data_IF_666771528411
#
_entry.id   IF_666771528411
#
_cell.length_a   1.000
_cell.length_b   1.000
_cell.length_c   1.000
_cell.angle_alpha   90.00
_cell.angle_beta   90.00
_cell.angle_gamma   90.00
#
_symmetry.space_group_name_H-M   'P 1'
#
loop_
_entity.id
_entity.type
_entity.pdbx_description
1 polymer ?
#
# COMPACT_ATOMS: atom_id res chain seq x y z
N UNK A 1 -13.02 -17.50 28.62
CA UNK A 1 -13.41 -17.41 27.68
C UNK A 1 -13.62 -15.81 27.07
N UNK A 2 -13.25 -15.14 26.30
CA UNK A 2 -13.53 -13.81 25.73
C UNK A 2 -12.60 -13.57 24.77
N UNK A 3 -13.38 -13.63 23.51
CA UNK A 3 -13.03 -13.42 21.83
C UNK A 3 -12.13 -12.02 22.03
N UNK A 4 -11.07 -12.48 21.55
CA UNK A 4 -9.92 -11.60 21.11
C UNK A 4 -10.58 -10.73 20.16
N UNK A 5 -10.70 -9.34 20.33
CA UNK A 5 -11.48 -8.46 19.75
C UNK A 5 -10.74 -8.91 18.52
N UNK A 6 -11.17 -9.11 17.10
CA UNK A 6 -10.52 -8.86 16.02
C UNK A 6 -10.21 -7.87 15.20
N UNK A 7 -9.19 -7.66 14.92
CA UNK A 7 -8.48 -6.45 14.13
C UNK A 7 -9.52 -5.44 13.61
N UNK A 8 -10.39 -4.52 14.33
CA UNK A 8 -10.62 -3.13 14.00
C UNK A 8 -10.07 -2.49 12.98
N UNK A 9 -10.42 -2.80 11.81
CA UNK A 9 -9.52 -1.86 10.56
C UNK A 9 -9.61 -2.40 9.62
N UNK A 10 -10.54 -3.45 8.90
CA UNK A 10 -10.41 -4.63 7.59
C UNK A 10 -11.50 -3.60 7.16
N UNK A 11 -11.53 -2.43 6.01
CA UNK A 11 -12.65 -2.12 5.19
C UNK A 11 -12.85 -3.46 4.08
N UNK A 12 -13.22 -3.90 4.62
CA UNK A 12 -13.74 -5.26 3.50
C UNK A 12 -14.99 -3.99 2.58
N UNK A 13 -14.72 -4.17 1.54
CA UNK A 13 -15.73 -3.64 0.58
C UNK A 13 -16.39 -4.85 -0.28
N UNK A 14 -17.61 -4.84 1.09
CA UNK A 14 -18.42 -6.13 0.85
C UNK A 14 -19.07 -5.99 -0.84
N UNK A 15 -19.30 -7.16 -1.38
CA UNK A 15 -20.11 -7.58 -2.46
C UNK A 15 -19.30 -7.50 -3.80
N UNK A 16 -17.94 -8.07 -4.17
CA UNK A 16 -17.32 -8.68 -5.13
C UNK A 16 -16.88 -9.92 -4.73
N UNK A 17 -16.34 -10.95 -5.67
CA UNK A 17 -16.16 -12.21 -5.52
C UNK A 17 -13.99 -12.23 -5.50
N UNK A 18 -14.03 -10.77 -5.31
CA UNK A 18 -12.38 -10.26 -5.42
C UNK A 18 -12.09 -9.51 -4.39
N UNK A 19 -12.16 -9.71 -2.76
CA UNK A 19 -12.21 -8.52 -1.97
C UNK A 19 -10.33 -7.94 -2.08
N UNK A 20 -10.57 -6.56 -1.66
CA UNK A 20 -9.61 -5.64 -1.49
C UNK A 20 -8.84 -5.75 -0.13
N UNK A 21 -7.36 -5.94 0.17
CA UNK A 21 -6.93 -5.52 1.74
C UNK A 21 -5.81 -4.72 0.70
N UNK A 22 -5.67 -3.26 1.33
CA UNK A 22 -4.47 -2.18 1.23
C UNK A 22 -4.35 -1.83 2.25
N UNK A 23 -3.13 -1.87 2.97
CA UNK A 23 -2.94 -0.54 4.25
C UNK A 23 -2.85 0.64 3.77
N UNK A 24 -2.97 1.78 4.16
CA UNK A 24 -2.36 3.11 4.14
C UNK A 24 -1.29 3.60 4.64
N UNK A 25 -0.19 2.62 4.53
CA UNK A 25 1.12 2.75 3.99
C UNK A 25 1.76 3.38 2.93
N UNK A 26 0.72 3.30 1.52
CA UNK A 26 0.73 4.01 0.46
C UNK A 26 0.59 5.45 0.40
N UNK A 27 0.05 5.70 1.19
CA UNK A 27 -0.43 7.35 1.48
C UNK A 27 0.67 8.10 2.12
N UNK A 28 1.61 7.63 2.32
CA UNK A 28 3.26 7.97 2.61
C UNK A 28 4.18 8.15 1.73
N UNK A 29 3.98 7.81 0.31
CA UNK A 29 4.45 8.02 -0.69
C UNK A 29 4.01 9.11 -1.73
N UNK A 30 5.06 9.71 -2.02
CA UNK A 30 4.46 10.79 -2.92
C UNK A 30 3.88 10.26 -4.19
N UNK A 31 2.89 11.04 -5.21
CA UNK A 31 2.69 11.11 -5.94
C UNK A 31 3.75 10.92 -7.33
N UNK A 32 3.59 10.01 -7.88
CA UNK A 32 4.82 10.11 -9.71
C UNK A 32 4.15 10.64 -10.21
N UNK A 33 3.03 10.78 -10.49
CA UNK A 33 1.96 11.91 -11.46
C UNK A 33 1.90 13.39 -11.42
N UNK A 34 1.71 13.16 -9.94
CA UNK A 34 2.04 14.97 -9.79
C UNK A 34 3.02 15.88 -10.52
N UNK A 35 3.86 15.20 -11.09
CA UNK A 35 4.90 16.04 -12.00
C UNK A 35 4.15 15.96 -13.73
N UNK A 36 3.14 15.60 -14.30
CA UNK A 36 2.14 15.97 -15.10
C UNK A 36 0.75 16.23 -14.79
N UNK A 37 -0.03 15.32 -13.74
CA UNK A 37 -1.23 15.42 -14.04
C UNK A 37 -1.56 16.49 -12.39
N UNK A 38 -2.18 17.31 -12.24
CA UNK A 38 -2.72 18.39 -11.00
C UNK A 38 -3.39 17.23 -10.14
N UNK A 39 -4.38 16.49 -10.33
CA UNK A 39 -4.75 15.63 -9.27
C UNK A 39 -4.68 14.01 -9.90
N UNK A 40 -5.48 13.25 -8.81
CA UNK A 40 -5.06 11.53 -9.18
C UNK A 40 -6.26 11.30 -9.79
N UNK A 41 -7.45 12.43 -9.61
CA UNK A 41 -8.77 11.98 -10.31
C UNK A 41 -8.95 12.08 -11.60
N UNK A 42 -8.09 13.03 -11.18
CA UNK A 42 -8.09 13.33 -13.22
C UNK A 42 -6.65 12.11 -13.85
N UNK A 43 -6.02 11.60 -13.48
CA UNK A 43 -4.80 10.78 -13.74
C UNK A 43 -6.26 9.39 -14.31
N UNK A 44 -6.80 9.20 -13.15
CA UNK A 44 -7.54 7.54 -13.39
C UNK A 44 -8.87 8.21 -14.37
N UNK A 45 -9.31 9.12 -14.33
CA UNK A 45 -10.57 9.61 -15.22
C UNK A 45 -9.77 10.14 -16.66
N UNK A 46 -8.12 9.61 -16.94
CA UNK A 46 -8.09 10.32 -17.82
C UNK A 46 -8.16 9.65 -19.25
N UNK A 47 -8.59 10.11 -20.20
CA UNK A 47 -8.72 9.64 -21.71
C UNK A 47 -9.63 10.64 -22.12
N UNK A 48 -10.38 10.23 -23.50
CA UNK A 48 -10.70 8.82 -23.52
C UNK A 48 -10.11 8.16 -24.52
N UNK A 49 -9.34 7.31 -24.40
CA UNK A 49 -7.99 6.71 -25.23
C UNK A 49 -8.24 5.69 -26.40
N UNK A 50 -7.90 5.49 -27.55
CA UNK A 50 -8.51 4.63 -28.58
C UNK A 50 -7.91 3.36 -28.27
N UNK A 51 -8.47 2.36 -29.27
CA UNK A 51 -8.08 0.75 -29.03
C UNK A 51 -6.80 0.87 -29.14
N UNK A 52 -5.96 1.97 -30.08
CA UNK A 52 -4.16 1.56 -29.98
C UNK A 52 -3.31 1.34 -28.79
N UNK A 53 -4.26 2.70 -28.05
CA UNK A 53 -3.12 2.53 -26.26
C UNK A 53 -4.31 1.29 -25.75
N UNK A 54 -4.90 0.07 -25.74
CA UNK A 54 -4.82 -0.92 -25.18
C UNK A 54 -3.99 -2.00 -24.92
N UNK A 55 -3.05 -1.78 -26.27
CA UNK A 55 -2.11 -2.74 -26.35
C UNK A 55 -3.20 -4.04 -27.36
N UNK A 56 -4.44 -4.05 -27.48
CA UNK A 56 -4.92 -5.22 -28.38
C UNK A 56 -5.29 -4.73 -29.72
N UNK A 57 -5.79 -5.59 -30.74
CA UNK A 57 -6.09 -5.52 -31.48
C UNK A 57 -7.98 -5.32 -31.55
N UNK A 58 -8.43 -4.31 -32.68
CA UNK A 58 -9.85 -4.72 -32.95
C UNK A 58 -10.55 -5.93 -32.38
N UNK A 59 -10.19 -6.85 -33.43
CA UNK A 59 -10.64 -8.14 -33.36
C UNK A 59 -10.94 -8.67 -31.52
N UNK A 60 -9.75 -8.56 -31.22
CA UNK A 60 -9.66 -9.13 -29.72
C UNK A 60 -10.37 -8.47 -28.68
N UNK A 61 -10.47 -6.98 -29.15
CA UNK A 61 -11.43 -6.30 -28.31
C UNK A 61 -13.13 -6.40 -28.37
N UNK A 62 -13.46 -6.68 -30.01
CA UNK A 62 -14.71 -6.83 -30.26
C UNK A 62 -15.16 -8.69 -29.87
N UNK A 63 -13.74 -9.54 -29.19
CA UNK A 63 -14.25 -10.86 -28.81
C UNK A 63 -14.93 -10.21 -27.34
N UNK A 64 -14.10 -9.83 -26.54
CA UNK A 64 -14.04 -9.28 -25.38
C UNK A 64 -15.59 -8.56 -24.86
N UNK A 65 -16.25 -7.82 -26.27
CA UNK A 65 -17.64 -7.44 -26.05
C UNK A 65 -18.63 -8.48 -26.08
N UNK A 66 -18.22 -9.08 -26.67
CA UNK A 66 -19.54 -10.42 -27.17
C UNK A 66 -19.73 -11.77 -25.74
N UNK A 67 -18.41 -11.39 -25.42
CA UNK A 67 -18.19 -12.20 -23.85
C UNK A 67 -18.92 -11.78 -22.69
N UNK A 68 -19.07 -10.41 -22.60
CA UNK A 68 -19.42 -9.80 -21.59
C UNK A 68 -18.48 -9.08 -20.74
N UNK A 69 -16.95 -9.39 -21.54
CA UNK A 69 -15.80 -9.15 -20.12
C UNK A 69 -15.44 -7.42 -20.75
N UNK A 70 -16.35 -6.40 -21.21
CA UNK A 70 -16.17 -5.27 -21.40
C UNK A 70 -16.90 -4.26 -20.79
N UNK A 71 -17.42 -3.40 -20.07
CA UNK A 71 -18.16 -2.16 -19.53
C UNK A 71 -19.18 -1.96 -20.65
N UNK A 72 -19.81 -1.24 -20.93
CA UNK A 72 -20.51 -0.14 -21.97
C UNK A 72 -19.80 1.24 -22.05
N UNK A 73 -18.45 0.48 -22.64
CA UNK A 73 -17.72 1.38 -23.42
C UNK A 73 -18.60 2.33 -24.06
N UNK A 74 -18.37 4.06 -24.02
CA UNK A 74 -18.65 5.08 -24.62
C UNK A 74 -18.54 4.76 -26.01
N UNK A 75 -19.64 4.10 -26.93
CA UNK A 75 -19.24 4.46 -28.28
C UNK A 75 -19.46 6.13 -28.50
N UNK A 76 -18.78 6.63 -28.40
CA UNK A 76 -18.92 8.37 -28.88
C UNK A 76 -19.98 8.51 -29.91
N UNK A 77 -21.15 8.36 -29.98
CA UNK A 77 -21.87 8.20 -31.16
C UNK A 77 -22.51 7.12 -31.79
N UNK A 78 -23.34 7.05 -32.75
CA UNK A 78 -24.08 6.22 -33.70
C UNK A 78 -22.97 5.13 -34.26
N UNK A 79 -21.67 6.14 -34.53
CA UNK A 79 -20.42 5.90 -35.67
C UNK A 79 -19.26 5.99 -34.63
N UNK A 80 -19.25 6.12 -33.87
CA UNK A 80 -18.28 6.13 -32.92
C UNK A 80 -17.04 5.35 -32.85
N UNK A 81 -15.95 5.43 -32.92
CA UNK A 81 -15.16 4.49 -32.64
C UNK A 81 -14.17 4.32 -31.10
N UNK A 82 -14.60 2.64 -30.54
CA UNK A 82 -14.29 3.01 -29.00
C UNK A 82 -13.31 3.20 -28.72
N UNK A 83 -13.73 3.85 -26.93
CA UNK A 83 -12.20 4.63 -26.57
C UNK A 83 -12.43 3.97 -25.34
N UNK A 84 -11.52 4.17 -24.35
CA UNK A 84 -10.95 3.33 -23.30
C UNK A 84 -10.57 4.34 -21.88
N UNK A 85 -10.84 4.55 -21.13
CA UNK A 85 -10.58 5.17 -19.43
C UNK A 85 -9.15 4.75 -19.44
N UNK A 86 -8.24 5.38 -18.49
CA UNK A 86 -7.05 4.58 -18.02
C UNK A 86 -7.54 3.22 -17.34
N UNK A 87 -8.08 3.43 -16.44
CA UNK A 87 -9.29 2.67 -15.37
C UNK A 87 -9.32 1.06 -16.35
N UNK A 88 -9.96 1.23 -17.77
CA UNK A 88 -10.13 -0.08 -18.35
C UNK A 88 -9.00 -0.49 -19.12
N UNK A 89 -8.35 0.73 -19.57
CA UNK A 89 -6.66 0.20 -20.01
C UNK A 89 -5.90 -1.19 -18.98
N UNK A 90 -6.15 -0.48 -17.92
CA UNK A 90 -5.13 -1.21 -16.64
C UNK A 90 -6.20 -2.41 -16.67
N UNK A 91 -7.02 -2.31 -16.68
CA UNK A 91 -8.31 -3.74 -16.27
C UNK A 91 -7.61 -4.60 -17.64
N UNK A 92 -7.38 -4.17 -19.13
CA UNK A 92 -7.07 -4.91 -19.73
C UNK A 92 -6.17 -5.42 -19.66
N UNK A 93 -4.62 -4.84 -19.59
CA UNK A 93 -3.71 -5.23 -18.79
C UNK A 93 -3.67 -6.12 -17.99
N UNK A 94 -4.40 -6.36 -16.97
CA UNK A 94 -4.41 -7.77 -16.05
C UNK A 94 -5.62 -8.67 -16.17
N UNK A 95 -6.43 -8.51 -17.24
CA UNK A 95 -7.06 -9.29 -17.71
C UNK A 95 -6.24 -10.41 -18.92
N UNK A 96 -5.10 -9.62 -19.74
CA UNK A 96 -4.32 -9.93 -20.87
C UNK A 96 -3.01 -10.70 -19.71
N UNK A 97 -3.07 -10.49 -18.67
CA UNK A 97 -2.23 -11.24 -18.27
C UNK A 97 -2.67 -12.20 -17.72
N UNK A 98 -3.82 -12.53 -17.35
CA UNK A 98 -4.36 -14.00 -17.28
C UNK A 98 -4.81 -14.82 -17.75
N UNK A 99 -5.22 -14.48 -18.95
CA UNK A 99 -5.38 -14.89 -20.38
C UNK A 99 -3.90 -15.61 -20.69
N UNK A 100 -3.08 -15.20 -20.45
CA UNK A 100 -1.32 -15.53 -21.13
C UNK A 100 -1.27 -17.00 -20.47
N UNK A 101 -2.02 -17.45 -18.85
CA UNK A 101 -1.96 -18.72 -17.97
C UNK A 101 -3.12 -19.43 -18.30
N UNK A 102 -4.02 -18.89 -19.84
CA UNK A 102 -5.02 -19.75 -19.54
C UNK A 102 -6.37 -19.87 -19.15
N UNK A 103 -6.57 -18.50 -18.23
CA UNK A 103 -8.00 -18.47 -17.57
C UNK A 103 -8.80 -18.13 -18.59
N UNK A 104 -10.10 -18.81 -18.37
CA UNK A 104 -10.89 -19.06 -19.27
C UNK A 104 -11.93 -17.66 -19.01
N UNK A 105 -13.12 -17.55 -19.74
CA UNK A 105 -13.87 -16.37 -20.02
C UNK A 105 -14.72 -16.57 -18.59
N UNK A 106 -15.20 -17.19 -18.22
CA UNK A 106 -16.17 -17.98 -17.25
C UNK A 106 -15.57 -16.66 -15.68
N UNK A 107 -14.30 -17.52 -15.71
CA UNK A 107 -13.71 -16.96 -14.75
C UNK A 107 -13.26 -15.45 -14.33
N UNK A 108 -13.02 -14.95 -15.27
CA UNK A 108 -12.45 -13.44 -15.66
C UNK A 108 -13.86 -12.87 -15.62
N UNK A 109 -14.83 -12.92 -15.09
CA UNK A 109 -16.09 -12.67 -14.91
C UNK A 109 -16.01 -11.94 -13.25
N UNK A 110 -15.24 -12.44 -12.67
CA UNK A 110 -14.45 -11.91 -11.03
C UNK A 110 -13.63 -10.95 -11.44
N UNK A 111 -12.93 -10.79 -12.04
CA UNK A 111 -12.06 -9.68 -12.71
C UNK A 111 -12.91 -8.68 -13.13
N UNK A 112 -14.06 -8.80 -13.73
CA UNK A 112 -14.88 -7.86 -14.61
C UNK A 112 -15.48 -7.11 -13.05
N UNK A 113 -16.36 -7.53 -12.78
CA UNK A 113 -16.57 -7.08 -11.56
C UNK A 113 -15.78 -6.26 -10.38
N UNK A 114 -14.72 -6.35 -10.49
CA UNK A 114 -13.57 -5.97 -9.35
C UNK A 114 -13.29 -4.39 -9.83
N UNK A 115 -13.31 -4.74 -11.33
CA UNK A 115 -12.93 -3.38 -12.34
C UNK A 115 -14.28 -2.52 -12.81
N UNK A 116 -15.43 -3.04 -12.65
CA UNK A 116 -16.56 -2.48 -13.03
C UNK A 116 -17.50 -2.39 -12.13
N UNK A 117 -17.74 -3.26 -11.09
CA UNK A 117 -19.02 -3.20 -10.39
C UNK A 117 -18.84 -2.24 -9.29
N UNK A 118 -17.52 -1.58 -8.87
CA UNK A 118 -17.36 -0.55 -8.09
C UNK A 118 -16.21 0.10 -8.60
N UNK A 119 -15.91 0.90 -9.03
CA UNK A 119 -15.26 1.88 -9.31
C UNK A 119 -14.36 2.15 -8.72
N UNK A 120 -14.59 2.43 -7.24
CA UNK A 120 -13.55 2.98 -6.24
C UNK A 120 -12.72 2.45 -5.86
N UNK A 121 -13.24 0.92 -5.39
CA UNK A 121 -11.94 -0.06 -5.51
C UNK A 121 -11.18 -0.68 -6.54
N UNK A 122 -11.45 -0.49 -7.94
CA UNK A 122 -10.68 -0.31 -8.89
C UNK A 122 -9.18 1.05 -8.66
N UNK A 123 -10.54 2.00 -8.53
CA UNK A 123 -9.11 3.40 -8.72
C UNK A 123 -7.98 3.49 -7.21
N UNK A 124 -8.61 2.88 -5.94
CA UNK A 124 -7.52 2.62 -5.09
C UNK A 124 -6.65 1.63 -5.02
N UNK A 125 -6.99 0.76 -5.73
CA UNK A 125 -5.57 -0.01 -6.20
C UNK A 125 -4.90 0.66 -7.08
N UNK A 126 -5.13 1.36 -8.51
CA UNK A 126 -4.62 1.97 -8.89
C UNK A 126 -4.03 3.12 -8.41
N UNK A 127 -4.20 3.74 -7.37
CA UNK A 127 -3.73 5.04 -6.35
C UNK A 127 -2.79 3.89 -5.81
N UNK A 128 -2.73 3.30 -4.96
CA UNK A 128 -2.08 2.73 -4.56
C UNK A 128 -0.36 2.43 -5.70
N UNK A 129 -0.75 1.77 -6.60
CA UNK A 129 0.00 1.88 -7.62
C UNK A 129 0.89 3.07 -8.27
N UNK A 130 0.49 3.93 -8.43
CA UNK A 130 0.71 5.32 -8.67
C UNK A 130 1.88 5.82 -7.22
N UNK A 131 1.10 5.36 -6.24
CA UNK A 131 2.37 6.06 -5.24
C UNK A 131 3.07 4.78 -4.50
N UNK A 132 3.69 4.32 -6.13
CA UNK A 132 4.77 3.62 -5.92
C UNK A 132 4.70 2.27 -5.16
N UNK A 133 3.32 2.06 -4.69
CA UNK A 133 3.23 0.63 -3.97
C UNK A 133 2.97 -0.38 -4.59
N UNK A 134 3.36 -1.28 -4.43
CA UNK A 134 2.87 -2.62 -5.28
C UNK A 134 1.38 -3.07 -4.96
N UNK A 135 0.49 -3.50 -5.39
CA UNK A 135 -0.88 -4.51 -5.52
C UNK A 135 -0.57 -5.91 -6.48
N UNK A 136 -1.10 -6.47 -5.52
CA UNK A 136 -0.63 -8.25 -5.78
C UNK A 136 -2.31 -8.65 -5.96
N UNK A 137 -2.71 -9.29 -6.86
CA UNK A 137 -3.60 -10.26 -7.37
C UNK A 137 -3.15 -11.30 -7.18
N UNK A 138 -4.28 -12.14 -5.82
CA UNK A 138 -4.21 -14.03 -6.07
C UNK A 138 -4.98 -14.16 -6.49
N UNK A 139 -5.26 -15.01 -7.83
CA UNK A 139 -6.40 -15.27 -8.61
C UNK A 139 -6.69 -16.73 -8.63
N UNK A 140 -7.75 -17.20 -8.53
CA UNK A 140 -8.24 -18.55 -8.35
C UNK A 140 -9.01 -19.11 -9.81
N UNK A 141 -8.79 -20.13 -9.78
CA UNK A 141 -9.72 -20.88 -11.30
C UNK A 141 -11.46 -20.72 -11.40
N UNK A 142 -11.67 -20.34 -10.07
CA UNK A 142 -13.06 -20.06 -9.52
C UNK A 142 -13.38 -18.62 -10.26
N UNK A 143 -12.48 -17.61 -10.58
CA UNK A 143 -13.14 -16.52 -11.08
C UNK A 143 -12.70 -15.82 -9.33
N UNK A 144 -12.35 -16.44 -8.27
CA UNK A 144 -12.61 -15.49 -6.75
C UNK A 144 -11.07 -15.38 -6.58
N UNK A 145 -10.62 -14.74 -5.62
CA UNK A 145 -9.39 -13.93 -5.17
C UNK A 145 -9.35 -12.82 -4.28
N UNK A 146 -7.86 -12.41 -4.35
CA UNK A 146 -7.65 -11.38 -3.17
C UNK A 146 -6.80 -10.36 -3.83
N UNK A 147 -6.90 -8.80 -3.59
CA UNK A 147 -5.74 -8.08 -4.12
C UNK A 147 -5.55 -7.61 -2.67
N UNK A 148 -4.07 -7.46 -2.68
CA UNK A 148 -3.29 -7.89 -1.44
C UNK A 148 -2.51 -6.48 -1.74
N UNK A 149 -1.93 -5.35 -0.58
CA UNK A 149 -0.67 -5.04 -0.01
C UNK A 149 0.70 -5.94 0.07
N UNK A 150 1.36 -5.05 -0.08
CA UNK A 150 2.87 -6.00 0.11
C UNK A 150 2.56 -6.54 1.79
N UNK A 151 2.02 -5.82 2.95
CA UNK A 151 2.16 -6.21 3.87
C UNK A 151 1.58 -6.79 4.42
N UNK A 152 0.02 -6.80 3.50
CA UNK A 152 -1.09 -7.64 3.78
C UNK A 152 -0.92 -9.30 2.97
N UNK A 153 0.28 -9.40 2.04
CA UNK A 153 0.50 -10.04 1.68
C UNK A 153 1.41 -11.21 1.90
N UNK A 154 2.48 -10.26 3.09
CA UNK A 154 3.58 -10.52 3.78
C UNK A 154 2.86 -11.21 5.51
N UNK A 155 2.32 -10.95 5.85
CA UNK A 155 1.52 -11.17 6.85
C UNK A 155 0.64 -12.39 6.54
N UNK A 156 -0.03 -12.70 5.55
CA UNK A 156 -1.30 -14.18 5.44
C UNK A 156 -0.12 -14.92 5.11
N UNK A 157 1.30 -14.97 4.25
CA UNK A 157 2.11 -15.80 4.16
C UNK A 157 2.60 -16.10 5.37
N UNK A 158 3.34 -15.68 6.35
CA UNK A 158 3.46 -15.85 7.38
C UNK A 158 3.12 -16.37 8.47
N UNK A 159 1.62 -16.16 8.67
CA UNK A 159 0.32 -16.51 9.77
C UNK A 159 -0.13 -17.93 8.83
N UNK A 160 0.50 -18.27 8.36
CA UNK A 160 -0.22 -19.59 7.51
C UNK A 160 -1.67 -19.52 7.29
N UNK A 161 -2.17 -18.65 5.90
CA UNK A 161 -3.37 -18.25 5.79
C UNK A 161 -3.51 -19.40 4.88
N UNK A 162 -4.84 -20.04 4.78
CA UNK A 162 -5.09 -20.94 4.25
C UNK A 162 -5.44 -20.83 3.02
N UNK A 163 -6.51 -19.64 2.74
CA UNK A 163 -6.75 -18.60 1.55
C UNK A 163 -5.48 -18.24 0.78
N UNK A 164 -4.51 -17.80 1.14
CA UNK A 164 -3.76 -17.47 0.39
C UNK A 164 -2.63 -18.19 -0.34
N UNK A 165 -2.82 -19.75 0.79
CA UNK A 165 -2.04 -21.40 -0.05
C UNK A 165 -2.35 -21.80 -0.91
N UNK A 166 -3.98 -21.59 -1.29
CA UNK A 166 -4.82 -22.11 -2.32
C UNK A 166 -3.49 -21.79 -3.62
N UNK A 167 -3.64 -23.09 -4.12
CA UNK A 167 -2.60 -22.52 -5.45
C UNK A 167 -3.97 -21.37 -6.18
N UNK A 168 -3.35 -20.44 -6.92
CA UNK A 168 -2.85 -19.21 -7.13
C UNK A 168 -2.57 -18.84 -8.62
N UNK A 169 -2.89 -18.06 -9.60
CA UNK A 169 -2.26 -17.49 -10.50
C UNK A 169 -2.15 -15.67 -9.60
N UNK A 170 -0.88 -15.31 -9.76
CA UNK A 170 -0.15 -14.01 -9.11
C UNK A 170 -0.21 -12.76 -10.13
N UNK A 171 -1.13 -11.66 -10.11
CA UNK A 171 -0.58 -10.89 -11.19
C UNK A 171 0.17 -10.02 -10.06
N UNK A 172 0.95 -9.52 -10.41
CA UNK A 172 1.88 -8.03 -9.93
C UNK A 172 0.88 -6.48 -10.55
N UNK A 173 -0.05 -6.43 -10.22
CA UNK A 173 -0.94 -5.27 -10.61
C UNK A 173 0.03 -3.85 -11.27
N UNK A 174 0.95 -3.90 -10.00
CA UNK A 174 1.70 -2.24 -10.44
C UNK A 174 2.40 -2.67 -11.68
N UNK A 175 3.17 -3.55 -11.97
CA UNK A 175 2.92 -3.85 -13.51
C UNK A 175 2.11 -3.96 -14.41
N UNK A 176 1.21 -3.91 -14.39
CA UNK A 176 0.03 -3.73 -15.28
C UNK A 176 -0.59 -2.06 -15.49
N UNK A 177 0.04 -1.54 -14.35
CA UNK A 177 -0.32 0.02 -14.28
C UNK A 177 0.74 0.72 -14.94
N UNK A 178 2.24 0.24 -14.69
CA UNK A 178 2.96 0.54 -15.21
C UNK A 178 3.28 0.65 -16.98
N UNK A 179 2.50 -0.45 -17.29
CA UNK A 179 2.71 -0.81 -18.87
C UNK A 179 1.33 -0.08 -19.57
N UNK A 180 0.11 0.39 -19.09
CA UNK A 180 -0.69 0.72 -19.14
C UNK A 180 -0.31 2.64 -19.19
N UNK A 181 0.71 3.09 -18.67
CA UNK A 181 1.26 4.09 -18.64
C UNK A 181 2.07 4.87 -19.79
N UNK A 182 2.67 3.15 -19.96
CA UNK A 182 3.66 3.42 -21.67
C UNK A 182 2.92 3.69 -22.06
N UNK A 183 1.53 2.99 -22.65
CA UNK A 183 0.44 3.04 -23.69
C UNK A 183 -0.14 4.55 -24.25
N UNK A 184 -0.05 4.57 -23.02
CA UNK A 184 -1.03 6.09 -22.95
C UNK A 184 0.51 7.38 -23.30
N UNK A 185 1.67 6.81 -22.92
CA UNK A 185 2.58 7.90 -23.39
C UNK A 185 2.92 8.45 -22.26
N UNK A 186 2.72 8.20 -21.13
CA UNK A 186 3.07 9.22 -19.32
C UNK A 186 4.17 8.13 -19.17
N UNK A 187 4.63 8.64 -18.11
CA UNK A 187 6.11 8.17 -17.37
C UNK A 187 6.02 7.51 -16.33
N UNK A 188 6.27 6.61 -16.69
CA UNK A 188 6.17 4.79 -15.93
C UNK A 188 6.90 4.81 -13.74
N UNK A 189 6.14 4.96 -13.43
CA UNK A 189 6.68 4.76 -11.45
C UNK A 189 7.43 3.49 -11.22
N UNK A 190 8.46 3.78 -10.88
CA UNK A 190 9.29 2.97 -10.01
C UNK A 190 8.80 2.24 -8.94
N UNK A 191 8.13 1.25 -8.71
CA UNK A 191 7.69 0.96 -8.00
C UNK A 191 9.07 0.59 -6.64
N UNK A 192 7.97 1.38 -4.98
CA UNK A 192 9.51 1.24 -4.19
C UNK A 192 9.00 0.35 -2.91
N UNK A 193 7.94 0.49 -2.79
CA UNK A 193 7.18 -0.76 -2.02
C UNK A 193 6.85 -1.85 -2.19
N UNK A 194 7.41 -2.77 -2.14
CA UNK A 194 7.22 -4.38 -2.71
C UNK A 194 7.28 -5.34 -2.02
N UNK A 195 6.22 -6.26 -2.26
CA UNK A 195 6.73 -8.02 -0.93
C UNK A 195 8.30 -8.18 -1.28
N UNK A 196 8.72 -8.06 -2.35
CA UNK A 196 10.13 -8.95 -2.52
C UNK A 196 11.34 -7.88 -1.37
N UNK A 197 11.43 -6.42 -1.57
CA UNK A 197 11.79 -5.29 -0.76
C UNK A 197 10.78 -5.38 1.11
N UNK A 198 9.94 -6.05 1.24
CA UNK A 198 9.42 -6.14 2.44
C UNK A 198 10.29 -7.82 2.88
N UNK A 199 10.48 -8.33 2.17
CA UNK A 199 10.93 -10.14 2.31
C UNK A 199 12.90 -9.75 3.05
N UNK A 200 13.41 -9.35 1.90
CA UNK A 200 14.69 -8.73 1.92
C UNK A 200 14.84 -7.66 3.56
N UNK A 201 13.77 -6.81 3.86
CA UNK A 201 13.77 -6.42 5.12
C UNK A 201 13.40 -7.23 6.05
N UNK A 202 13.95 -8.32 6.37
CA UNK A 202 14.89 -8.08 7.63
C UNK A 202 14.62 -10.00 7.98
N UNK A 203 15.57 -10.56 9.00
CA UNK A 203 15.59 -10.53 10.38
C UNK A 203 15.94 -9.32 10.80
N UNK A 204 15.55 -8.39 11.55
CA UNK A 204 16.33 -6.90 11.98
C UNK A 204 17.25 -7.58 12.81
N UNK A 205 18.57 -6.87 12.66
CA UNK A 205 19.61 -6.96 13.69
C UNK A 205 18.44 -6.70 15.17
N UNK A 206 19.26 -7.25 15.97
CA UNK A 206 18.97 -7.03 17.69
C UNK A 206 18.49 -5.10 17.95
N UNK A 207 19.45 -4.50 16.94
CA UNK A 207 19.97 -3.39 17.12
C UNK A 207 18.67 -2.50 16.79
N UNK A 208 18.52 -3.03 15.58
CA UNK A 208 17.76 -2.25 13.98
C UNK A 208 15.90 -2.49 14.89
N UNK A 209 15.82 -3.69 15.83
CA UNK A 209 14.27 -4.39 15.92
C UNK A 209 14.34 -3.41 17.39
N UNK A 210 15.28 -2.85 18.34
CA UNK A 210 15.30 -2.31 19.23
C UNK A 210 14.98 -0.51 19.21
N UNK A 211 15.72 -0.12 17.83
CA UNK A 211 14.94 1.36 17.00
C UNK A 211 13.52 1.25 17.22
N UNK A 212 13.28 -0.14 15.85
CA UNK A 212 11.66 0.10 15.83
C UNK A 212 10.61 0.51 16.84
N UNK A 213 11.08 -0.86 18.13
CA UNK A 213 10.24 -0.89 19.41
C UNK A 213 10.55 0.50 20.13
N UNK A 214 11.68 1.19 19.61
CA UNK A 214 11.80 2.71 20.63
C UNK A 214 10.75 3.74 19.93
N UNK A 215 10.35 3.27 18.47
CA UNK A 215 9.80 4.33 17.81
C UNK A 215 8.43 4.15 17.78
N UNK A 216 7.53 2.74 18.40
CA UNK A 216 6.67 2.05 18.47
C UNK A 216 5.73 2.81 19.96
N UNK A 217 7.29 2.84 20.70
CA UNK A 217 6.48 3.37 21.83
C UNK A 217 6.78 5.14 21.94
N UNK A 218 5.44 5.59 21.84
CA UNK A 218 4.50 6.32 21.66
C UNK A 218 4.65 7.53 23.32
N UNK A 219 6.00 7.38 24.13
CA UNK A 219 6.53 7.50 24.98
C UNK A 219 7.59 8.90 25.16
N UNK A 220 8.42 9.13 23.29
CA UNK A 220 9.13 9.74 22.90
C UNK A 220 8.72 10.78 21.69
N UNK A 221 9.17 11.87 21.68
CA UNK A 221 8.97 12.72 21.01
C UNK A 221 9.52 12.86 20.39
N UNK A 222 11.00 12.67 20.35
CA UNK A 222 12.17 12.85 19.22
C UNK A 222 12.70 11.43 19.28
N UNK A 223 13.30 10.74 18.23
CA UNK A 223 14.51 9.51 18.63
C UNK A 223 15.34 9.64 17.55
N UNK A 224 17.17 9.97 17.89
CA UNK A 224 17.98 10.57 17.11
C UNK A 224 18.61 9.05 17.27
N UNK A 225 18.84 8.72 15.97
CA UNK A 225 19.87 7.16 15.60
C UNK A 225 21.38 7.64 15.02
N UNK A 226 22.04 6.89 15.92
CA UNK A 226 23.38 7.21 15.83
C UNK A 226 24.07 5.38 15.48
N UNK A 227 24.34 5.80 14.02
CA UNK A 227 25.20 4.52 13.39
C UNK A 227 26.87 4.73 13.71
N UNK A 228 26.98 3.50 13.95
CA UNK A 228 28.51 3.10 13.32
C UNK A 228 28.97 2.02 12.62
N UNK A 229 29.79 2.45 11.21
CA UNK A 229 30.10 1.37 10.52
C UNK A 229 28.57 0.94 9.23
N UNK A 230 27.78 1.55 9.59
CA UNK A 230 26.34 1.14 9.04
C UNK A 230 25.15 0.92 9.93
N UNK A 231 26.09 0.32 11.31
CA UNK A 231 24.97 -0.37 12.52
C UNK A 231 24.55 0.67 13.39
N UNK A 232 23.55 0.69 14.05
CA UNK A 232 23.06 1.28 14.86
C UNK A 232 23.79 1.03 16.29
N UNK A 233 24.08 2.07 16.94
CA UNK A 233 24.74 2.24 18.13
C UNK A 233 24.41 2.80 19.07
N UNK A 234 23.74 3.70 19.03
CA UNK A 234 22.80 4.62 20.42
C UNK A 234 22.26 5.17 19.41
N UNK A 235 21.15 5.32 20.69
CA UNK A 235 19.52 5.75 20.72
C UNK A 235 19.47 6.89 21.40
N UNK A 236 19.24 8.38 21.27
CA UNK A 236 18.92 9.15 22.17
C UNK A 236 17.62 9.45 22.00
N UNK A 237 16.58 9.17 22.81
CA UNK A 237 15.31 9.34 22.92
C UNK A 237 14.59 10.64 23.65
N UNK A 238 14.14 11.47 23.00
CA UNK A 238 13.81 12.59 24.20
C UNK A 238 12.18 12.94 24.52
N UNK A 239 12.00 13.05 25.81
CA UNK A 239 10.77 13.29 26.18
C UNK A 239 11.10 14.78 26.45
N UNK A 240 9.73 15.42 26.13
CA UNK A 240 9.40 16.91 26.46
C UNK A 240 8.33 17.17 27.29
N UNK A 241 8.21 17.25 28.65
CA UNK A 241 7.16 17.86 29.20
C UNK A 241 7.15 19.10 29.64
N UNK A 242 5.98 19.67 29.21
CA UNK A 242 6.32 21.44 29.68
C UNK A 242 5.44 21.50 30.55
N UNK A 243 4.97 20.78 31.88
CA UNK A 243 3.79 21.14 32.85
C UNK A 243 4.14 20.81 34.32
N UNK A 244 3.94 21.84 35.22
CA UNK A 244 4.03 21.42 36.61
C UNK A 244 4.65 20.12 36.97
N UNK A 245 6.35 19.84 37.14
CA UNK A 245 6.11 18.55 37.17
C UNK A 245 6.57 18.12 38.97
N UNK A 246 5.68 17.56 39.29
CA UNK A 246 5.59 16.82 40.72
C UNK A 246 6.69 16.00 41.19
N UNK A 247 7.14 15.82 42.64
CA UNK A 247 8.11 15.10 43.22
C UNK A 247 7.81 13.70 42.26
N UNK A 248 6.39 13.15 42.39
CA UNK A 248 6.20 12.25 41.88
C UNK A 248 7.01 11.29 40.61
N UNK A 249 7.01 12.35 39.12
CA UNK A 249 7.48 12.46 38.37
C UNK A 249 8.57 12.51 38.24
N UNK A 250 9.91 13.25 39.15
CA UNK A 250 11.13 12.98 38.92
C UNK A 250 12.01 12.06 39.88
N UNK A 251 11.30 11.22 40.73
CA UNK A 251 12.00 10.10 41.29
C UNK A 251 11.92 8.89 40.85
N UNK A 252 11.13 8.77 39.53
CA UNK A 252 11.42 7.49 38.59
C UNK A 252 12.62 7.89 37.63
N UNK A 253 12.54 9.23 37.16
CA UNK A 253 13.56 9.78 36.26
C UNK A 253 14.70 9.34 36.77
N UNK A 254 15.01 9.74 38.11
CA UNK A 254 16.69 9.82 39.19
C UNK A 254 16.87 8.38 39.30
N UNK A 255 16.04 7.25 38.91
CA UNK A 255 16.34 6.08 39.58
C UNK A 255 16.77 5.29 37.83
N UNK A 256 17.00 5.91 36.94
CA UNK A 256 17.10 5.50 35.46
C UNK A 256 18.43 4.97 35.76
N UNK A 257 19.46 4.40 34.97
CA UNK A 257 20.62 3.75 35.04
C UNK A 257 21.19 4.65 34.15
N UNK A 258 20.82 4.94 32.91
CA UNK A 258 21.73 6.03 32.09
C UNK A 258 20.30 6.84 31.46
N UNK A 259 20.73 8.54 31.92
CA UNK A 259 20.01 9.37 31.33
C UNK A 259 20.38 10.41 31.31
N UNK A 260 20.06 11.56 30.29
CA UNK A 260 20.69 12.81 30.83
C UNK A 260 19.53 13.88 31.13
N UNK A 261 19.29 14.21 32.32
CA UNK A 261 18.08 14.96 32.79
C UNK A 261 17.87 16.42 33.16
N UNK A 262 17.32 17.26 32.33
CA UNK A 262 17.74 18.41 32.36
C UNK A 262 16.37 19.45 33.27
N UNK A 263 16.39 19.62 33.91
CA UNK A 263 15.51 20.65 35.06
C UNK A 263 15.50 22.02 35.06
N UNK A 264 15.01 22.99 34.55
CA UNK A 264 14.87 24.17 34.46
C UNK A 264 13.90 24.65 35.78
N UNK A 265 14.37 25.94 36.86
CA UNK A 265 13.83 26.27 37.81
C UNK A 265 13.49 27.91 37.56
N UNK A 266 12.60 28.50 37.54
CA UNK A 266 11.91 29.50 37.78
C UNK A 266 11.26 30.32 38.87
N UNK A 267 11.80 30.99 39.48
CA UNK A 267 11.23 31.73 40.91
C UNK A 267 10.57 30.73 41.42
N UNK A 268 11.57 29.65 41.70
CA UNK A 268 11.49 28.47 42.97
C UNK A 268 9.96 27.57 42.31
N UNK A 269 10.04 27.66 41.32
CA UNK A 269 9.05 26.45 40.73
C UNK A 269 9.64 26.21 39.60
N UNK A 270 9.50 24.06 39.38
CA UNK A 270 9.89 23.53 37.88
C UNK A 270 9.20 24.04 37.17
N UNK A 271 9.91 24.63 35.70
CA UNK A 271 9.02 25.21 34.30
C UNK A 271 9.55 24.53 33.42
N UNK A 272 10.12 23.12 33.29
CA UNK A 272 10.72 21.84 32.34
C UNK A 272 11.42 21.02 32.84
N UNK A 273 10.97 19.80 32.80
CA UNK A 273 11.99 19.04 32.12
C UNK A 273 12.23 18.30 31.07
N UNK A 274 13.47 18.22 30.91
CA UNK A 274 13.40 17.17 29.67
C UNK A 274 14.60 16.13 29.24
N UNK A 275 13.85 14.97 29.01
CA UNK A 275 14.79 13.55 29.51
C UNK A 275 15.05 13.25 28.37
N UNK A 276 16.71 12.89 28.47
CA UNK A 276 16.98 12.02 26.75
C UNK A 276 18.27 10.86 27.49
N UNK A 277 17.07 10.10 26.97
CA UNK A 277 17.38 8.32 27.74
C UNK A 277 18.39 7.95 26.15
N UNK A 278 19.71 7.56 26.69
CA UNK A 278 21.04 7.03 25.76
C UNK A 278 20.73 5.33 26.36
N UNK A 279 20.44 4.86 25.11
CA UNK A 279 20.41 3.47 25.06
C UNK A 279 21.29 2.98 23.89
N UNK A 280 22.37 2.78 24.97
CA UNK A 280 23.30 1.64 23.67
C UNK A 280 23.12 -0.15 23.27
N UNK A 281 23.15 0.15 22.08
CA UNK A 281 23.03 -0.89 21.08
C UNK A 281 23.88 -1.96 20.89
#
# INVERSE_FOLDING_TARGET
MDAVKGNETLREIGGVPIPVYMDDAYLMFGNSIERQVTDFETAINAGPFPVSATGLSYQQVNWLTKDGLLGASEKAGERGWRKFQFREIVYLRVLSELRSFGVGNEALHGLHQLFYGNTATADEIILACLKASEATLLFYSDGTGFVLSPERLFEAERTDNEAVKRSAIRVVVSSCVREALELIGLESVETIHTLGKMIQLLPLTQKERAVVDALRNRDYTEITVTKHNGEPSVIYAENNRKEDVTNDVLVPMLMRSFANINVKRRDGKTVSVSVRDTIKL
#
